data_IF_276930367091
#
_entry.id   IF_276930367091
#
_cell.length_a   1.000
_cell.length_b   1.000
_cell.length_c   1.000
_cell.angle_alpha   90.00
_cell.angle_beta   90.00
_cell.angle_gamma   90.00
#
_symmetry.space_group_name_H-M   'P 1'
#
loop_
_entity.id
_entity.type
_entity.pdbx_description
1 polymer ?
#
# COMPACT_ATOMS: atom_id res chain seq x y z
N UNK A 1 9.11 13.82 9.21
CA UNK A 1 9.26 12.74 10.24
C UNK A 1 10.46 12.09 9.90
N UNK A 2 11.58 11.39 10.25
CA UNK A 2 12.57 11.01 9.89
C UNK A 2 12.56 8.63 10.29
N UNK A 3 11.60 8.51 9.05
CA UNK A 3 12.17 7.01 9.30
C UNK A 3 13.19 6.34 10.05
N UNK A 4 14.36 6.73 9.52
CA UNK A 4 15.63 6.13 10.40
C UNK A 4 15.96 6.30 12.08
N UNK A 5 15.14 7.82 13.11
CA UNK A 5 15.09 7.20 14.22
C UNK A 5 14.04 6.53 14.32
N UNK A 6 13.43 5.74 13.83
CA UNK A 6 11.90 4.83 14.30
C UNK A 6 12.96 3.58 13.75
N UNK A 7 13.68 3.37 12.71
CA UNK A 7 14.68 1.86 12.85
C UNK A 7 15.59 2.25 13.94
N UNK A 8 16.00 3.41 14.29
CA UNK A 8 17.08 3.50 15.31
C UNK A 8 16.54 2.89 16.90
N UNK A 9 15.08 3.04 16.81
CA UNK A 9 14.19 3.28 18.32
C UNK A 9 13.84 2.00 18.31
N UNK A 10 13.66 0.73 17.04
CA UNK A 10 12.91 -0.11 16.90
C UNK A 10 14.38 -1.34 17.02
N UNK A 11 15.41 -0.78 16.79
CA UNK A 11 17.24 -1.51 17.05
C UNK A 11 16.85 -2.62 16.60
N UNK A 12 17.33 -3.82 17.61
CA UNK A 12 17.72 -4.88 17.22
C UNK A 12 16.14 -5.98 16.55
N UNK A 13 15.06 -5.44 16.99
CA UNK A 13 13.60 -6.15 16.51
C UNK A 13 13.37 -5.80 14.58
N UNK A 14 14.39 -4.46 14.39
CA UNK A 14 14.38 -3.97 13.02
C UNK A 14 15.51 -4.72 12.15
N UNK A 15 16.55 -4.77 12.58
CA UNK A 15 17.44 -5.87 12.44
C UNK A 15 16.79 -7.22 12.34
N UNK A 16 16.07 -7.73 13.15
CA UNK A 16 15.62 -9.40 12.72
C UNK A 16 14.43 -9.62 12.41
N UNK A 17 13.95 -8.29 11.45
CA UNK A 17 13.15 -8.22 10.57
C UNK A 17 14.08 -8.85 9.28
N UNK A 18 14.52 -7.53 8.89
CA UNK A 18 15.49 -7.50 7.95
C UNK A 18 16.30 -9.36 7.86
N UNK A 19 17.19 -9.53 8.84
CA UNK A 19 17.91 -11.16 8.53
C UNK A 19 16.55 -11.92 8.05
N UNK A 20 15.78 -12.21 8.89
CA UNK A 20 14.30 -12.87 8.18
C UNK A 20 14.12 -13.28 7.17
N UNK A 21 14.10 -11.34 6.45
CA UNK A 21 13.87 -11.49 4.80
C UNK A 21 14.93 -11.80 4.29
N UNK A 22 15.88 -11.85 4.53
CA UNK A 22 17.40 -12.30 3.78
C UNK A 22 17.21 -13.67 3.50
N UNK A 23 17.26 -14.24 4.83
CA UNK A 23 17.59 -15.76 4.97
C UNK A 23 16.12 -16.43 4.60
N UNK A 24 14.68 -15.76 4.23
CA UNK A 24 14.15 -16.18 3.87
C UNK A 24 14.12 -16.33 2.39
N UNK A 25 14.93 -15.25 1.58
CA UNK A 25 15.23 -15.23 0.12
C UNK A 25 16.41 -16.16 0.12
N UNK A 26 16.93 -16.82 0.18
CA UNK A 26 18.40 -17.03 -0.18
C UNK A 26 17.91 -18.72 -0.63
N UNK A 27 18.62 -18.75 -1.93
CA UNK A 27 18.78 -19.71 -2.88
C UNK A 27 20.02 -20.25 -3.67
N UNK A 28 20.20 -21.55 -3.79
CA UNK A 28 21.49 -21.51 -4.35
C UNK A 28 21.50 -21.10 -5.85
N UNK A 29 20.33 -21.04 -6.58
CA UNK A 29 19.61 -20.17 -7.92
C UNK A 29 20.89 -18.87 -7.60
N UNK A 30 22.26 -18.72 -8.56
CA UNK A 30 22.76 -17.61 -8.63
C UNK A 30 21.91 -16.26 -9.33
N UNK A 31 20.88 -16.72 -10.34
CA UNK A 31 20.25 -15.54 -10.66
C UNK A 31 19.21 -14.89 -10.22
N UNK A 32 18.61 -15.50 -9.23
CA UNK A 32 17.64 -15.66 -8.09
C UNK A 32 18.21 -14.80 -6.83
N UNK A 33 18.93 -15.26 -6.40
CA UNK A 33 20.17 -14.70 -5.48
C UNK A 33 20.11 -12.61 -6.04
N UNK A 34 20.96 -12.85 -6.94
CA UNK A 34 20.98 -11.64 -7.91
C UNK A 34 19.99 -10.84 -7.98
N UNK A 35 18.91 -10.73 -8.23
CA UNK A 35 17.53 -10.03 -8.78
C UNK A 35 17.19 -10.25 -6.76
N UNK A 36 17.07 -10.93 -6.19
CA UNK A 36 16.60 -11.07 -4.69
C UNK A 36 16.98 -9.48 -4.22
N UNK A 37 18.92 -9.32 -4.37
CA UNK A 37 19.72 -8.69 -3.59
C UNK A 37 19.35 -6.98 -4.08
N UNK A 38 18.83 -7.00 -6.23
CA UNK A 38 18.40 -5.63 -6.38
C UNK A 38 16.92 -5.10 -5.90
N UNK A 39 16.17 -6.23 -5.88
CA UNK A 39 14.50 -5.82 -5.15
C UNK A 39 14.89 -5.27 -3.46
N UNK A 40 15.85 -6.08 -2.93
CA UNK A 40 15.81 -5.29 -1.21
C UNK A 40 16.67 -4.40 -1.30
N UNK A 41 17.44 -3.79 -2.19
CA UNK A 41 18.93 -2.60 -2.12
C UNK A 41 17.83 -1.11 -2.44
N UNK A 42 16.68 -1.79 -3.08
CA UNK A 42 15.41 -0.54 -3.67
C UNK A 42 14.19 -1.03 -2.66
N UNK A 43 14.44 -1.69 -1.73
CA UNK A 43 13.06 -1.77 -0.70
C UNK A 43 12.17 -0.24 -0.43
N UNK A 44 12.68 0.88 -0.52
CA UNK A 44 12.18 2.24 -0.24
C UNK A 44 11.62 2.15 1.70
N UNK A 45 10.93 2.85 2.32
CA UNK A 45 10.07 2.92 3.13
C UNK A 45 9.71 1.94 4.04
N UNK A 46 9.51 0.69 3.26
CA UNK A 46 9.36 -0.33 4.43
C UNK A 46 8.41 0.13 5.86
N UNK A 47 7.44 0.76 5.74
CA UNK A 47 6.42 0.83 6.61
C UNK A 47 5.49 -0.21 6.98
N UNK A 48 4.99 -1.20 6.50
CA UNK A 48 4.56 -2.39 6.77
C UNK A 48 5.26 -3.50 8.34
N UNK A 49 6.74 -3.40 8.09
CA UNK A 49 7.59 -4.01 9.38
C UNK A 49 7.27 -2.96 10.24
N UNK A 50 7.74 -1.88 9.76
CA UNK A 50 7.46 -0.46 11.22
C UNK A 50 5.89 -0.46 12.16
N UNK A 51 5.18 -0.72 11.28
CA UNK A 51 3.57 -0.36 11.81
C UNK A 51 3.39 -2.03 13.11
N UNK A 52 3.73 -3.38 11.78
CA UNK A 52 3.51 -4.32 12.61
C UNK A 52 4.59 -4.02 14.12
N UNK A 53 5.85 -3.78 13.97
CA UNK A 53 6.79 -3.63 15.45
C UNK A 53 5.77 -2.65 16.50
N UNK A 54 5.49 -1.43 15.80
CA UNK A 54 4.74 -0.19 16.68
C UNK A 54 4.39 -0.75 17.57
N UNK A 55 3.13 -1.71 17.06
CA UNK A 55 2.08 -2.08 16.99
C UNK A 55 1.74 -3.15 18.70
N UNK A 56 2.61 -3.97 17.58
CA UNK A 56 2.90 -5.13 18.65
C UNK A 56 3.51 -4.51 20.46
N UNK A 57 4.42 -3.48 20.29
CA UNK A 57 4.87 -3.09 21.12
C UNK A 57 3.79 -2.13 22.47
N UNK A 58 3.19 -1.70 21.30
CA UNK A 58 2.31 -0.68 21.89
C UNK A 58 1.38 -1.44 22.61
N UNK A 59 0.48 -2.64 22.36
CA UNK A 59 -0.22 -3.53 22.67
C UNK A 59 0.73 -4.54 23.89
N UNK A 60 1.88 -4.14 24.19
CA UNK A 60 2.56 -4.89 25.37
C UNK A 60 3.01 -4.24 26.04
N UNK A 61 3.61 -3.08 26.10
CA UNK A 61 4.14 -2.05 27.11
C UNK A 61 5.21 -2.09 26.69
N UNK A 62 5.77 -3.17 25.53
CA UNK A 62 7.13 -2.53 24.71
C UNK A 62 7.54 -4.38 24.40
N UNK A 63 7.06 -5.11 24.66
CA UNK A 63 7.54 -6.39 24.22
C UNK A 63 7.25 -6.84 23.09
N UNK A 64 8.18 -7.95 22.29
CA UNK A 64 7.71 -8.28 21.38
C UNK A 64 7.92 -10.18 21.22
N UNK A 65 7.11 -10.73 19.96
CA UNK A 65 7.77 -12.53 19.77
C UNK A 65 7.94 -12.08 18.91
N UNK A 66 8.67 -13.65 18.79
CA UNK A 66 9.20 -13.96 17.40
C UNK A 66 8.28 -14.09 16.58
N UNK A 67 7.16 -13.90 16.36
CA UNK A 67 5.82 -14.43 15.46
C UNK A 67 5.98 -13.14 15.03
N UNK A 68 5.87 -11.59 15.90
CA UNK A 68 5.43 -10.67 15.26
C UNK A 68 6.97 -10.51 14.21
N UNK A 69 7.97 -10.72 14.36
CA UNK A 69 9.15 -10.44 13.36
C UNK A 69 8.80 -11.12 12.32
N UNK A 70 8.33 -12.24 12.55
CA UNK A 70 7.99 -13.34 11.22
C UNK A 70 7.06 -12.74 10.38
N UNK A 71 5.99 -12.38 10.70
CA UNK A 71 4.90 -11.61 10.24
C UNK A 71 5.12 -10.50 9.07
N UNK A 72 5.92 -9.42 10.28
CA UNK A 72 6.25 -8.35 9.86
C UNK A 72 6.77 -8.08 8.60
N UNK A 73 8.13 -9.43 8.13
CA UNK A 73 9.08 -9.47 7.24
C UNK A 73 8.06 -10.55 6.37
N UNK A 74 6.68 -11.39 6.39
CA UNK A 74 6.07 -11.94 5.73
C UNK A 74 5.12 -10.60 4.69
N UNK A 75 4.25 -9.97 5.91
CA UNK A 75 3.71 -8.72 5.02
C UNK A 75 4.95 -8.08 4.22
N UNK A 76 6.24 -7.65 4.59
CA UNK A 76 6.87 -6.93 3.19
C UNK A 76 7.47 -7.96 1.96
N UNK A 77 7.74 -9.06 2.41
CA UNK A 77 7.63 -10.03 1.07
C UNK A 77 6.15 -9.99 0.41
N UNK A 78 5.42 -10.30 0.88
CA UNK A 78 3.92 -10.52 0.02
C UNK A 78 3.41 -8.83 -0.75
N UNK A 79 4.20 -7.84 -0.21
CA UNK A 79 3.68 -6.34 -0.72
C UNK A 79 4.81 -6.51 -2.13
N UNK A 80 6.37 -6.94 -1.69
CA UNK A 80 6.96 -7.10 -2.92
C UNK A 80 6.84 -7.97 -3.85
N UNK A 81 6.05 -8.42 -3.64
CA UNK A 81 5.79 -10.08 -5.13
C UNK A 81 4.65 -9.13 -5.40
N UNK A 82 3.62 -8.66 -5.24
CA UNK A 82 2.05 -7.69 -5.74
C UNK A 82 2.95 -6.64 -6.16
N UNK A 83 4.41 -6.22 -6.45
CA UNK A 83 5.26 -4.55 -6.79
C UNK A 83 5.64 -5.58 -8.07
N UNK A 84 6.10 -6.69 -7.62
CA UNK A 84 6.28 -7.12 -8.99
C UNK A 84 5.67 -8.16 -9.71
N UNK A 85 4.00 -8.41 -9.99
CA UNK A 85 2.96 -8.65 -10.21
C UNK A 85 2.66 -7.30 -11.26
N UNK A 86 2.64 -6.39 -9.96
CA UNK A 86 1.68 -4.95 -10.83
C UNK A 86 2.74 -4.52 -11.95
N UNK A 87 3.96 -4.69 -11.52
CA UNK A 87 5.15 -3.99 -12.48
C UNK A 87 4.81 -4.78 -14.09
N UNK A 88 4.36 -5.87 -14.10
CA UNK A 88 3.81 -6.70 -15.44
C UNK A 88 2.80 -6.05 -15.88
N UNK A 89 1.40 -6.17 -15.02
CA UNK A 89 0.56 -6.20 -15.48
C UNK A 89 0.35 -4.43 -15.61
N UNK A 90 1.20 -3.69 -15.41
CA UNK A 90 1.24 -1.85 -15.94
C UNK A 90 2.07 -1.77 -16.70
N UNK A 91 2.67 -3.06 -17.28
CA UNK A 91 3.99 -2.56 -18.13
C UNK A 91 5.08 -1.61 -18.04
N UNK A 92 4.56 -1.79 -16.60
CA UNK A 92 6.04 -0.55 -15.86
C UNK A 92 7.50 -0.53 -16.21
N UNK A 93 8.36 0.33 -16.38
CA UNK A 93 9.59 0.31 -16.77
C UNK A 93 10.17 0.82 -15.87
N UNK A 94 9.85 1.64 -14.96
CA UNK A 94 10.84 2.24 -14.10
C UNK A 94 9.55 2.03 -12.67
N UNK A 95 10.20 1.99 -11.57
CA UNK A 95 9.45 2.05 -10.28
C UNK A 95 10.39 3.11 -9.21
N UNK A 96 10.30 3.95 -8.55
CA UNK A 96 10.61 5.04 -7.64
C UNK A 96 12.27 5.19 -8.21
N UNK A 97 11.56 5.80 -9.90
CA UNK A 97 13.45 5.96 -10.41
C UNK A 97 14.29 4.82 -10.93
N UNK A 98 14.29 3.91 -10.71
CA UNK A 98 15.04 3.00 -11.04
C UNK A 98 14.30 1.89 -11.52
N UNK A 99 14.58 0.89 -12.49
CA UNK A 99 14.47 0.13 -13.76
C UNK A 99 13.53 -0.73 -12.89
N UNK A 100 12.45 -1.27 -13.21
CA UNK A 100 11.95 -2.82 -12.74
C UNK A 100 12.55 -4.03 -13.40
N UNK A 101 12.26 -4.90 -12.60
CA UNK A 101 12.77 -6.04 -12.85
C UNK A 101 11.96 -6.70 -13.78
N UNK A 102 10.75 -6.11 -14.50
CA UNK A 102 10.25 -6.78 -15.73
C UNK A 102 10.61 -6.05 -17.44
N UNK A 103 11.49 -4.65 -16.88
CA UNK A 103 12.00 -3.95 -18.20
C UNK A 103 13.49 -4.59 -18.12
N UNK A 104 14.27 -5.18 -16.90
CA UNK A 104 15.62 -5.50 -16.86
C UNK A 104 15.59 -7.06 -17.27
N UNK A 105 14.84 -7.91 -17.22
CA UNK A 105 15.22 -9.24 -17.23
C UNK A 105 13.23 -9.78 -17.93
N UNK A 106 12.37 -8.76 -18.51
CA UNK A 106 11.35 -9.70 -18.68
C UNK A 106 10.13 -9.96 -17.82
N UNK A 107 9.01 -10.19 -18.46
CA UNK A 107 7.90 -10.08 -17.67
C UNK A 107 7.95 -11.79 -16.92
N UNK A 108 8.23 -12.63 -17.38
CA UNK A 108 8.87 -14.30 -17.10
C UNK A 108 9.12 -14.38 -15.70
N UNK A 109 10.60 -13.79 -15.65
CA UNK A 109 11.57 -13.40 -14.46
C UNK A 109 10.69 -12.49 -13.46
N UNK A 110 10.13 -11.91 -13.75
CA UNK A 110 9.33 -10.53 -12.53
C UNK A 110 8.18 -11.33 -11.85
N UNK A 111 7.24 -12.42 -12.68
CA UNK A 111 6.20 -13.16 -12.36
C UNK A 111 6.99 -13.87 -11.88
N UNK A 112 7.84 -15.38 -11.87
CA UNK A 112 8.14 -15.84 -11.27
C UNK A 112 8.86 -15.75 -10.07
N UNK A 113 9.69 -14.47 -9.99
CA UNK A 113 10.47 -13.97 -8.54
C UNK A 113 9.05 -13.01 -7.96
N UNK A 114 7.77 -13.07 -8.41
CA UNK A 114 6.85 -13.09 -7.21
C UNK A 114 6.07 -13.71 -6.99
N UNK A 115 5.84 -15.02 -7.32
CA UNK A 115 5.29 -16.72 -7.08
C UNK A 115 6.27 -16.64 -5.75
N UNK A 116 8.02 -16.79 -6.11
CA UNK A 116 9.13 -17.20 -5.57
C UNK A 116 8.68 -16.08 -4.01
N UNK A 117 8.68 -14.61 -4.05
CA UNK A 117 8.49 -14.03 -2.92
C UNK A 117 7.50 -14.55 -2.29
N UNK A 118 6.28 -14.46 -2.95
CA UNK A 118 4.90 -14.69 -2.12
C UNK A 118 4.72 -16.09 -1.62
N UNK A 119 5.54 -16.91 -1.54
CA UNK A 119 5.77 -18.56 -1.25
C UNK A 119 6.38 -18.53 -0.12
N UNK A 120 7.70 -17.44 -0.63
CA UNK A 120 8.50 -17.53 1.00
C UNK A 120 7.48 -16.76 1.90
N UNK A 121 6.50 -15.67 2.35
CA UNK A 121 6.06 -15.05 3.10
C UNK A 121 4.94 -16.17 3.48
N UNK A 122 4.50 -17.37 2.81
CA UNK A 122 3.89 -18.07 3.52
C UNK A 122 4.50 -19.18 4.04
N UNK A 123 5.76 -19.48 4.08
CA UNK A 123 6.59 -20.47 4.42
C UNK A 123 7.22 -19.83 5.70
N UNK A 124 7.00 -18.51 5.96
CA UNK A 124 7.64 -17.61 7.12
C UNK A 124 5.93 -17.26 8.12
N UNK A 125 5.34 -17.02 7.36
CA UNK A 125 3.91 -17.63 8.43
C UNK A 125 3.71 -18.72 8.92
N UNK A 126 3.92 -19.55 8.23
CA UNK A 126 3.64 -21.29 8.83
C UNK A 126 5.00 -21.64 9.41
N UNK A 127 6.03 -21.23 9.65
CA UNK A 127 7.22 -21.42 10.15
C UNK A 127 7.75 -22.34 11.36
N UNK A 128 6.42 -22.13 12.03
CA UNK A 128 6.12 -22.69 13.85
C UNK A 128 4.82 -23.33 13.90
N UNK A 129 4.97 -24.48 14.59
CA UNK A 129 3.66 -25.53 14.54
C UNK A 129 3.24 -24.89 16.01
N UNK A 130 3.21 -23.84 16.24
CA UNK A 130 2.29 -22.68 17.11
C UNK A 130 1.63 -21.40 16.57
N UNK A 131 1.93 -21.48 15.35
CA UNK A 131 1.18 -20.63 14.32
C UNK A 131 -0.32 -20.55 14.72
N UNK A 132 -0.70 -19.48 15.02
CA UNK A 132 -2.42 -19.01 15.24
C UNK A 132 -3.01 -18.75 13.87
N UNK A 133 -4.00 -20.18 13.63
CA UNK A 133 -4.83 -20.07 12.55
C UNK A 133 -5.08 -18.70 12.00
N UNK A 134 -5.89 -18.11 12.93
CA UNK A 134 -6.18 -16.76 12.57
C UNK A 134 -5.52 -16.22 11.40
N UNK A 135 -4.20 -16.25 11.59
CA UNK A 135 -3.26 -15.64 10.84
C UNK A 135 -2.93 -16.08 9.46
N UNK A 136 -3.60 -17.38 9.53
CA UNK A 136 -3.18 -17.91 7.77
C UNK A 136 -4.31 -17.42 7.83
N UNK A 137 -5.52 -17.61 8.29
CA UNK A 137 -6.71 -16.74 7.26
C UNK A 137 -6.76 -15.39 6.92
N UNK A 138 -6.14 -14.67 7.50
CA UNK A 138 -5.67 -12.87 7.47
C UNK A 138 -5.00 -13.03 6.32
N UNK A 139 -4.18 -14.10 6.50
CA UNK A 139 -3.15 -13.58 5.16
C UNK A 139 -3.62 -13.52 3.40
N UNK A 140 -4.09 -15.53 4.04
CA UNK A 140 -5.34 -15.89 2.76
C UNK A 140 -6.24 -14.68 2.35
N UNK A 141 -6.78 -14.16 2.93
CA UNK A 141 -8.23 -13.35 3.17
C UNK A 141 -7.13 -11.78 2.15
N UNK A 142 -6.78 -11.43 2.75
CA UNK A 142 -5.76 -10.51 2.14
C UNK A 142 -5.03 -10.47 0.19
N UNK A 143 -4.69 -12.03 0.22
CA UNK A 143 -4.33 -12.82 -1.22
C UNK A 143 -5.28 -12.55 -2.02
N UNK A 144 -6.60 -13.02 -1.36
CA UNK A 144 -7.85 -12.70 -2.07
C UNK A 144 -8.59 -11.54 -2.59
N UNK A 145 -7.98 -10.60 -1.34
CA UNK A 145 -8.76 -8.97 -1.55
C UNK A 145 -7.76 -8.21 -2.60
N UNK A 146 -6.39 -8.36 -2.83
CA UNK A 146 -5.70 -7.91 -3.37
C UNK A 146 -5.80 -8.28 -5.23
N UNK A 147 -6.22 -9.81 -5.58
CA UNK A 147 -6.55 -10.02 -6.56
C UNK A 147 -7.63 -9.70 -7.09
N UNK A 148 -8.87 -9.60 -6.30
CA UNK A 148 -10.25 -8.90 -6.88
C UNK A 148 -9.77 -7.41 -6.95
N UNK A 149 -9.20 -6.46 -6.22
CA UNK A 149 -9.04 -5.55 -6.32
C UNK A 149 -8.48 -5.01 -7.67
N UNK A 150 -7.38 -5.72 -7.96
CA UNK A 150 -6.50 -5.26 -9.08
C UNK A 150 -7.84 -5.71 -10.62
N UNK A 151 -8.75 -7.02 -10.33
CA UNK A 151 -9.77 -7.46 -11.51
C UNK A 151 -10.76 -6.71 -11.44
N UNK A 152 -11.14 -5.91 -9.87
CA UNK A 152 -12.31 -4.99 -10.32
C UNK A 152 -11.65 -3.54 -10.63
N UNK A 153 -10.54 -3.20 -10.57
CA UNK A 153 -10.10 -1.67 -10.74
C UNK A 153 -10.34 -1.69 -12.46
N UNK A 154 -9.64 -2.73 -13.03
CA UNK A 154 -9.20 -3.79 -14.47
C UNK A 154 -11.06 -3.34 -14.89
N UNK A 155 -11.98 -3.85 -14.25
CA UNK A 155 -13.12 -3.57 -14.90
C UNK A 155 -13.92 -2.57 -14.85
N UNK A 156 -13.64 -1.89 -13.72
CA UNK A 156 -13.75 -0.04 -13.41
C UNK A 156 -13.99 0.69 -14.76
N UNK A 157 -12.09 0.33 -15.02
CA UNK A 157 -11.49 1.29 -16.01
C UNK A 157 -12.24 0.70 -17.25
N UNK A 158 -12.42 -0.09 -17.77
CA UNK A 158 -13.47 -0.59 -18.67
C UNK A 158 -14.75 0.02 -19.09
N UNK A 159 -15.33 0.18 -18.22
CA UNK A 159 -16.84 0.46 -17.94
C UNK A 159 -16.92 1.49 -17.66
N UNK A 160 -16.31 2.28 -17.19
CA UNK A 160 -15.94 3.93 -16.81
C UNK A 160 -17.07 4.50 -15.96
N UNK A 161 -17.25 3.57 -14.97
CA UNK A 161 -19.11 4.11 -14.17
C UNK A 161 -18.37 4.03 -12.48
N UNK A 162 -16.77 4.07 -12.37
CA UNK A 162 -16.41 3.99 -11.00
C UNK A 162 -17.43 5.25 -10.00
N UNK A 163 -17.84 4.70 -8.93
CA UNK A 163 -18.26 5.37 -7.67
C UNK A 163 -17.29 5.74 -7.28
N UNK A 164 -17.77 6.39 -5.88
CA UNK A 164 -16.64 6.63 -4.95
C UNK A 164 -16.61 5.07 -4.17
N UNK A 165 -17.94 4.31 -3.81
CA UNK A 165 -17.91 2.92 -3.26
C UNK A 165 -16.99 2.53 -3.96
N UNK A 166 -17.27 2.25 -5.31
CA UNK A 166 -16.49 1.00 -6.00
C UNK A 166 -15.09 1.64 -5.89
N UNK A 167 -14.40 2.92 -5.62
CA UNK A 167 -13.13 3.64 -5.60
C UNK A 167 -12.48 3.09 -4.34
N UNK A 168 -13.74 3.48 -3.48
CA UNK A 168 -13.01 2.78 -1.70
C UNK A 168 -12.89 1.36 -1.76
N UNK A 169 -13.91 0.69 -2.39
CA UNK A 169 -13.65 -0.81 -1.97
C UNK A 169 -12.06 -1.46 -3.55
N UNK A 170 -12.08 -0.75 -4.41
CA UNK A 170 -10.63 -1.53 -5.00
C UNK A 170 -9.84 -0.42 -3.95
N UNK A 171 -9.88 0.36 -3.39
CA UNK A 171 -8.11 1.11 -2.64
C UNK A 171 -8.43 -0.14 -0.92
N UNK A 172 -9.27 0.01 -1.00
CA UNK A 172 -8.99 -1.02 0.34
C UNK A 172 -8.53 -2.26 0.42
N UNK A 173 -8.89 -2.94 -0.70
CA UNK A 173 -8.42 -4.84 -1.25
C UNK A 173 -7.44 -4.32 -1.81
N UNK A 174 -6.60 -3.90 -2.85
CA UNK A 174 -5.17 -3.11 -3.44
C UNK A 174 -4.21 -2.62 -2.13
N UNK A 175 -4.72 -2.16 -1.46
CA UNK A 175 -3.88 -1.24 -0.27
C UNK A 175 -3.87 -1.57 0.84
N UNK A 176 -5.78 -1.11 1.91
CA UNK A 176 -5.46 -1.21 3.03
C UNK A 176 -5.39 -2.70 3.68
N UNK A 177 -5.84 -3.57 2.65
CA UNK A 177 -6.26 -4.59 3.23
C UNK A 177 -4.57 -5.76 3.72
N UNK A 178 -3.78 -4.97 3.41
CA UNK A 178 -2.31 -5.72 3.45
C UNK A 178 -1.44 -4.52 4.75
N UNK A 179 -2.05 -3.63 5.22
CA UNK A 179 -1.98 -2.59 5.76
C UNK A 179 -2.65 -3.22 7.31
N UNK A 180 -4.00 -3.79 6.89
CA UNK A 180 -4.93 -4.84 8.28
C UNK A 180 -4.01 -5.43 8.38
N UNK A 181 -4.07 -6.63 7.68
CA UNK A 181 -3.19 -7.81 7.52
C UNK A 181 -2.15 -7.61 8.83
N UNK A 182 -1.27 -6.85 8.22
CA UNK A 182 0.51 -6.50 9.00
C UNK A 182 -0.15 -6.09 10.20
N UNK A 183 -1.15 -5.34 10.52
CA UNK A 183 -1.66 -4.49 11.82
C UNK A 183 -2.11 -5.66 12.89
N UNK A 184 -2.94 -6.55 11.96
CA UNK A 184 -3.59 -7.62 12.84
C UNK A 184 -3.09 -8.55 13.45
N UNK A 185 -2.00 -9.16 12.29
CA UNK A 185 -1.28 -10.47 13.16
C UNK A 185 -0.29 -10.19 13.98
N UNK A 186 0.02 -8.36 13.71
CA UNK A 186 0.86 -7.98 14.92
C UNK A 186 0.36 -7.97 16.20
N UNK A 187 -1.24 -7.50 16.31
CA UNK A 187 -1.58 -7.62 17.79
C UNK A 187 -2.12 -9.24 18.28
N UNK A 188 -2.31 -9.96 16.98
CA UNK A 188 -2.67 -11.33 17.27
C UNK A 188 -1.46 -12.26 17.91
N UNK A 189 -0.25 -11.66 17.43
CA UNK A 189 1.40 -12.22 17.69
C UNK A 189 1.48 -12.24 19.36
N UNK A 190 1.00 -11.07 19.52
CA UNK A 190 1.30 -10.47 21.26
C UNK A 190 -0.18 -10.88 22.07
N UNK A 191 -0.93 -11.64 21.64
CA UNK A 191 -1.97 -11.93 22.45
C UNK A 191 -2.84 -10.32 23.10
N UNK A 192 -3.11 -9.55 21.82
CA UNK A 192 -3.72 -8.54 22.20
C UNK A 192 -4.99 -8.62 22.39
N UNK A 193 -6.00 -8.23 23.31
CA UNK A 193 -7.22 -8.19 23.40
C UNK A 193 -8.14 -7.79 22.18
N UNK A 194 -9.47 -8.12 22.24
CA UNK A 194 -10.41 -8.15 21.56
C UNK A 194 -10.67 -6.09 20.80
N UNK A 195 -10.55 -5.57 21.83
CA UNK A 195 -10.64 -4.22 21.56
C UNK A 195 -9.21 -3.58 21.05
N UNK A 196 -8.02 -4.22 21.85
CA UNK A 196 -6.78 -3.75 20.80
C UNK A 196 -6.24 -4.23 19.25
N UNK A 197 -7.29 -5.86 18.91
CA UNK A 197 -7.13 -6.29 17.79
C UNK A 197 -8.03 -5.30 17.05
N UNK A 198 -8.94 -4.70 17.45
CA UNK A 198 -10.09 -3.44 16.73
C UNK A 198 -9.26 -2.62 15.87
N UNK A 199 -8.92 -1.74 17.15
CA UNK A 199 -8.07 -0.56 17.40
C UNK A 199 -7.05 -0.95 16.60
N UNK A 200 -6.28 -1.80 15.72
CA UNK A 200 -5.25 -1.99 15.16
C UNK A 200 -6.02 -2.06 13.82
N UNK A 201 -6.87 -2.86 13.73
CA UNK A 201 -7.68 -2.93 12.45
C UNK A 201 -8.34 -1.68 12.11
N UNK A 202 -8.87 -0.69 12.92
CA UNK A 202 -9.32 0.46 12.70
C UNK A 202 -8.35 1.74 12.05
N UNK A 203 -7.26 1.16 12.70
CA UNK A 203 -6.00 1.92 12.46
C UNK A 203 -5.36 1.90 11.10
N UNK A 204 -5.05 0.48 11.09
CA UNK A 204 -4.56 -0.26 9.56
C UNK A 204 -5.47 0.55 8.50
N UNK A 205 -6.63 -0.02 8.19
CA UNK A 205 -7.83 0.55 7.28
C UNK A 205 -7.64 1.83 6.71
N UNK A 206 -7.86 2.53 7.88
CA UNK A 206 -7.94 4.07 7.80
C UNK A 206 -6.12 4.67 6.98
N UNK A 207 -5.25 4.30 7.54
CA UNK A 207 -4.13 4.19 7.29
C UNK A 207 -3.16 3.97 5.67
N UNK A 208 -4.11 3.40 4.94
CA UNK A 208 -4.02 2.34 3.87
C UNK A 208 -4.82 3.14 2.66
N UNK A 209 -6.26 3.58 3.45
CA UNK A 209 -7.10 4.68 2.18
C UNK A 209 -6.34 5.74 2.36
N UNK A 210 -5.79 6.63 3.55
CA UNK A 210 -5.14 8.00 3.68
C UNK A 210 -3.63 7.40 2.61
N UNK A 211 -2.67 6.47 2.86
CA UNK A 211 -1.61 6.52 1.97
C UNK A 211 -2.62 6.25 0.08
N UNK A 212 -3.10 5.60 -0.27
CA UNK A 212 -3.63 5.63 -1.50
C UNK A 212 -4.37 6.57 -1.88
N UNK A 213 -4.99 7.66 -1.44
CA UNK A 213 -5.80 9.04 -1.36
C UNK A 213 -4.92 10.02 -1.45
N UNK A 214 -3.73 10.10 -0.92
CA UNK A 214 -2.31 10.70 -1.11
C UNK A 214 -1.66 10.16 -2.56
N UNK A 215 -1.59 9.21 -2.54
CA UNK A 215 -0.68 8.59 -3.84
C UNK A 215 -1.53 9.02 -5.09
N UNK A 216 -2.95 9.18 -5.12
CA UNK A 216 -4.17 9.60 -6.37
C UNK A 216 -3.78 11.19 -6.00
N UNK A 217 -3.93 12.08 -5.36
CA UNK A 217 -3.61 13.73 -4.96
C UNK A 217 -2.43 13.93 -6.13
N UNK A 218 -1.43 12.99 -5.47
CA UNK A 218 -0.02 13.51 -6.01
C UNK A 218 0.13 13.33 -7.53
N UNK A 219 -0.85 12.24 -8.20
CA UNK A 219 -0.56 12.13 -9.92
C UNK A 219 -1.61 13.55 -10.07
N UNK A 220 -2.47 14.11 -9.79
CA UNK A 220 -2.45 15.32 -10.16
C UNK A 220 -1.89 16.40 -10.25
N UNK A 221 -1.28 16.48 -8.54
CA UNK A 221 -0.49 17.74 -8.11
C UNK A 221 0.71 17.69 -7.48
N UNK A 222 1.42 16.50 -8.08
CA UNK A 222 3.15 16.17 -8.14
C UNK A 222 3.53 16.96 -9.25
N UNK A 223 5.13 17.43 -8.69
CA UNK A 223 6.22 17.91 -9.39
C UNK A 223 6.44 16.84 -10.42
N UNK A 224 7.14 16.92 -11.20
CA UNK A 224 7.80 15.90 -11.97
C UNK A 224 8.91 15.36 -11.37
N UNK A 225 9.32 15.91 -10.01
CA UNK A 225 10.15 15.00 -9.34
C UNK A 225 10.28 13.56 -8.90
N UNK A 226 8.61 12.96 -8.91
CA UNK A 226 8.33 11.40 -8.63
C UNK A 226 8.54 10.59 -9.81
N UNK A 227 9.17 11.08 -10.76
CA UNK A 227 9.63 10.07 -12.09
C UNK A 227 8.24 9.44 -12.37
N UNK A 228 6.99 9.73 -12.54
CA UNK A 228 5.90 9.35 -13.33
C UNK A 228 5.48 10.58 -13.93
N UNK A 229 4.82 10.66 -15.29
CA UNK A 229 4.28 12.02 -16.16
C UNK A 229 2.81 12.08 -15.11
N UNK A 230 2.69 13.41 -14.33
CA UNK A 230 1.45 13.58 -14.02
C UNK A 230 -0.09 13.38 -15.02
N UNK A 231 -0.83 12.69 -14.22
CA UNK A 231 -1.80 12.02 -14.54
C UNK A 231 -1.77 10.49 -15.59
N UNK A 232 -0.92 9.51 -14.88
CA UNK A 232 -0.58 8.33 -15.20
C UNK A 232 -1.62 7.62 -14.96
N UNK A 233 -2.53 7.59 -14.01
CA UNK A 233 -3.53 7.10 -13.56
C UNK A 233 -4.33 7.36 -14.61
N UNK A 234 -4.68 8.56 -15.22
CA UNK A 234 -6.03 8.92 -16.46
C UNK A 234 -5.66 8.36 -17.82
N UNK A 235 -4.35 7.98 -17.59
CA UNK A 235 -3.51 7.22 -19.19
C UNK A 235 -4.23 6.06 -19.11
N UNK A 236 -3.87 5.60 -17.81
CA UNK A 236 -4.46 4.00 -17.77
C UNK A 236 -5.82 3.36 -17.41
N UNK A 237 -6.91 4.64 -17.91
CA UNK A 237 -8.98 4.69 -17.93
C UNK A 237 -8.81 4.84 -15.74
N UNK A 238 -8.31 4.70 -15.22
CA UNK A 238 -8.60 4.89 -13.54
C UNK A 238 -8.93 6.27 -13.32
N UNK A 239 -10.31 6.11 -12.66
CA UNK A 239 -11.23 6.66 -12.31
C UNK A 239 -11.03 7.33 -10.73
N UNK A 240 -10.14 7.74 -10.08
CA UNK A 240 -9.56 7.83 -8.74
C UNK A 240 -10.36 9.16 -8.11
N UNK A 241 -10.16 9.66 -6.76
CA UNK A 241 -11.05 10.49 -5.88
C UNK A 241 -10.76 12.37 -6.30
N UNK A 242 -9.77 12.10 -6.92
CA UNK A 242 -9.69 13.78 -7.12
C UNK A 242 -10.40 13.82 -8.22
N UNK A 243 -10.76 12.99 -9.36
CA UNK A 243 -11.69 13.32 -10.76
C UNK A 243 -12.88 12.98 -9.84
N UNK A 244 -13.37 11.65 -9.01
CA UNK A 244 -14.67 11.86 -8.56
C UNK A 244 -15.51 12.77 -7.86
N UNK A 245 -14.81 13.94 -7.33
CA UNK A 245 -14.76 15.23 -6.46
C UNK A 245 -15.34 15.83 -7.71
N UNK A 246 -14.39 16.14 -8.59
CA UNK A 246 -14.84 16.95 -9.64
C UNK A 246 -15.78 16.55 -10.23
N UNK A 247 -16.44 15.71 -10.61
CA UNK A 247 -17.50 14.96 -11.62
C UNK A 247 -18.63 15.25 -10.37
N UNK A 248 -18.75 14.97 -9.08
CA UNK A 248 -19.68 15.62 -8.66
C UNK A 248 -19.88 17.25 -8.40
N UNK A 249 -19.69 17.87 -8.50
CA UNK A 249 -19.65 19.39 -8.79
C UNK A 249 -19.97 19.63 -9.60
N UNK A 250 -19.52 18.92 -10.90
CA UNK A 250 -19.80 19.06 -12.36
C UNK A 250 -21.69 18.48 -12.98
N UNK A 251 -22.23 19.63 -13.60
CA UNK A 251 -23.45 19.34 -14.25
C UNK A 251 -22.79 17.65 -15.16
N UNK A 252 -24.41 17.29 -15.51
CA UNK A 252 -24.58 15.79 -16.07
C UNK A 252 -24.31 15.64 -17.67
N UNK A 253 -23.42 17.13 -18.28
CA UNK A 253 -23.30 17.17 -19.43
C UNK A 253 -21.45 17.16 -19.44
N UNK A 254 -21.29 17.68 -18.21
CA UNK A 254 -20.09 17.99 -18.41
C UNK A 254 -19.40 16.62 -17.85
N UNK A 255 -19.68 15.89 -17.37
CA UNK A 255 -20.00 14.63 -16.48
C UNK A 255 -19.69 13.49 -17.72
N UNK A 256 -20.34 14.07 -18.60
CA UNK A 256 -20.54 12.63 -19.46
C UNK A 256 -19.46 13.05 -20.45
N UNK A 257 -19.17 14.08 -20.81
CA UNK A 257 -17.73 14.87 -21.57
C UNK A 257 -16.42 14.53 -21.25
N UNK A 258 -16.13 14.44 -19.75
CA UNK A 258 -15.18 13.82 -19.62
C UNK A 258 -14.69 12.48 -19.23
N UNK A 259 -15.82 11.82 -19.08
CA UNK A 259 -15.61 10.82 -19.13
C UNK A 259 -15.52 9.72 -20.47
N UNK A 260 -16.01 10.54 -21.67
CA UNK A 260 -15.93 10.50 -22.72
C UNK A 260 -14.16 11.15 -23.18
N UNK A 261 -13.33 11.77 -22.51
CA UNK A 261 -12.59 12.13 -22.71
C UNK A 261 -11.35 10.87 -22.36
N UNK A 262 -12.03 10.88 -21.05
CA UNK A 262 -11.14 9.11 -20.28
C UNK A 262 -11.44 7.96 -21.15
N UNK A 263 -12.61 7.58 -21.93
CA UNK A 263 -12.82 6.75 -22.95
C UNK A 263 -11.48 6.31 -23.96
N UNK A 264 -11.74 7.68 -24.53
CA UNK A 264 -10.82 7.66 -25.83
C UNK A 264 -9.22 8.39 -25.45
N UNK A 265 -8.53 7.98 -24.49
CA UNK A 265 -7.22 8.57 -23.70
C UNK A 265 -6.25 7.73 -24.55
N UNK A 266 -6.15 6.72 -24.45
CA UNK A 266 -5.69 5.74 -25.22
C UNK A 266 -5.42 5.78 -26.54
N UNK A 267 -6.35 6.42 -27.26
CA UNK A 267 -6.20 6.81 -29.00
C UNK A 267 -5.67 8.45 -29.07
N UNK A 268 -5.65 9.28 -27.52
CA UNK A 268 -5.59 10.64 -27.21
C UNK A 268 -4.64 11.17 -26.12
N UNK A 269 -3.61 10.60 -26.03
CA UNK A 269 -3.15 11.01 -24.73
C UNK A 269 -3.25 11.90 -24.29
N UNK A 270 -3.14 12.73 -24.96
CA UNK A 270 -3.43 14.69 -25.24
C UNK A 270 -4.44 14.98 -24.03
N UNK A 271 -5.22 14.14 -24.10
CA UNK A 271 -6.64 14.52 -23.48
C UNK A 271 -6.72 14.21 -21.88
N UNK A 272 -5.07 13.52 -21.58
CA UNK A 272 -5.10 13.81 -19.95
C UNK A 272 -4.86 15.15 -19.79
N UNK A 273 -4.50 15.92 -20.14
CA UNK A 273 -3.97 17.43 -19.89
C UNK A 273 -5.52 18.29 -19.84
N UNK A 274 -6.33 18.16 -20.32
CA UNK A 274 -7.73 18.15 -20.33
C UNK A 274 -8.47 17.51 -18.82
N UNK A 275 -8.30 16.37 -18.79
CA UNK A 275 -8.52 15.72 -17.58
C UNK A 275 -8.11 16.14 -16.47
N UNK A 276 -7.03 16.47 -16.09
CA UNK A 276 -6.28 17.43 -15.22
C UNK A 276 -6.49 18.20 -14.79
N UNK A 277 -7.02 19.33 -16.06
CA UNK A 277 -7.45 21.10 -15.70
C UNK A 277 -8.69 20.98 -15.15
N UNK A 278 -9.53 20.38 -15.72
CA UNK A 278 -10.87 19.45 -14.83
C UNK A 278 -10.79 19.37 -14.29
N UNK A 279 -10.04 18.49 -13.55
CA UNK A 279 -9.96 18.57 -11.77
C UNK A 279 -9.58 19.33 -10.40
N UNK A 280 -8.48 20.35 -11.33
CA UNK A 280 -8.15 21.44 -10.42
C UNK A 280 -8.93 22.82 -11.04
N UNK A 281 -9.55 22.59 -11.35
CA UNK A 281 -10.89 23.80 -11.80
C UNK A 281 -12.27 23.58 -11.28
N UNK A 282 -12.40 21.81 -10.61
CA UNK A 282 -14.03 21.81 -10.09
C UNK A 282 -13.40 21.13 -8.98
N UNK A 283 -12.08 21.92 -8.23
CA UNK A 283 -12.34 21.25 -6.74
C UNK A 283 -12.04 20.01 -6.20
N UNK A 284 -11.57 19.13 -7.89
CA UNK A 284 -11.37 17.66 -7.48
C UNK A 284 -10.31 17.24 -6.18
N UNK A 285 -9.14 18.51 -6.22
CA UNK A 285 -8.06 18.39 -5.07
C UNK A 285 -8.47 18.55 -4.33
N UNK A 286 -8.87 19.26 -3.74
CA UNK A 286 -9.31 19.82 -2.22
C UNK A 286 -10.85 19.02 -1.89
N UNK A 287 -11.15 18.58 -2.37
CA UNK A 287 -11.97 17.37 -2.05
C UNK A 287 -11.67 15.87 -1.89
N UNK A 288 -10.47 15.52 -2.43
CA UNK A 288 -9.68 14.12 -2.27
C UNK A 288 -8.98 15.03 -0.83
N UNK A 289 -8.20 15.66 -0.70
CA UNK A 289 -7.72 16.31 0.50
C UNK A 289 -8.45 16.32 1.58
N UNK A 290 -9.86 16.88 1.68
CA UNK A 290 -10.61 17.28 2.56
C UNK A 290 -10.84 15.26 3.39
N UNK A 291 -11.28 14.27 1.98
CA UNK A 291 -11.14 12.93 3.06
C UNK A 291 -9.99 12.52 2.93
N UNK A 292 -8.65 12.46 2.65
CA UNK A 292 -7.58 12.56 3.14
C UNK A 292 -7.38 12.40 4.87
N UNK A 293 -7.71 14.06 4.90
CA UNK A 293 -7.83 14.34 6.49
C UNK A 293 -8.94 13.47 7.04
N UNK A 294 -9.77 13.18 6.41
CA UNK A 294 -10.83 12.53 7.64
C UNK A 294 -10.50 10.88 7.63
N UNK A 295 -9.53 10.91 7.14
CA UNK A 295 -9.17 9.06 7.01
C UNK A 295 -7.68 9.27 7.90
N UNK A 296 -6.94 10.36 8.02
CA UNK A 296 -5.96 10.47 8.68
C UNK A 296 -7.05 10.45 10.39
N UNK A 297 -7.53 11.39 10.81
CA UNK A 297 -8.10 11.18 12.21
C UNK A 297 -8.96 10.10 12.25
N UNK A 298 -9.43 9.70 11.52
CA UNK A 298 -9.90 8.23 11.99
C UNK A 298 -8.61 7.37 12.35
N UNK A 299 -7.44 6.93 11.52
CA UNK A 299 -6.36 6.27 11.77
C UNK A 299 -5.99 7.15 13.52
N UNK A 300 -6.02 8.35 13.86
CA UNK A 300 -5.36 8.51 14.73
C UNK A 300 -6.35 8.27 15.67
N UNK A 301 -7.98 8.65 16.06
CA UNK A 301 -8.70 7.96 16.88
C UNK A 301 -9.01 6.48 17.63
N UNK A 302 -8.72 6.10 16.17
CA UNK A 302 -8.27 4.40 16.45
C UNK A 302 -7.22 4.19 17.72
N UNK A 303 -6.03 5.05 17.77
CA UNK A 303 -5.58 4.58 18.72
C UNK A 303 -5.28 5.45 20.43
N UNK A 304 -7.03 6.10 20.19
CA UNK A 304 -6.87 6.33 21.60
C UNK A 304 -7.26 5.55 22.95
N UNK A 305 -7.78 4.06 22.60
CA UNK A 305 -8.21 2.97 23.43
C UNK A 305 -6.08 2.89 24.05
N UNK A 306 -5.39 3.22 23.48
CA UNK A 306 -4.24 2.94 23.90
C UNK A 306 -3.21 4.06 24.71
N UNK A 307 -2.45 3.79 26.40
CA UNK A 307 -1.85 4.59 26.96
C UNK A 307 -0.93 5.63 25.92
N UNK A 308 -0.59 6.53 26.84
CA UNK A 308 0.26 7.54 25.60
C UNK A 308 1.48 7.00 26.03
N UNK A 309 2.36 6.59 25.07
CA UNK A 309 3.36 6.38 24.66
C UNK A 309 4.43 6.78 23.38
N UNK A 310 5.56 6.07 23.30
CA UNK A 310 6.78 6.73 22.17
C UNK A 310 5.88 5.80 21.10
N UNK A 311 5.41 4.73 21.18
CA UNK A 311 4.93 3.68 19.87
C UNK A 311 3.99 4.41 19.04
N UNK A 312 2.66 5.03 20.16
CA UNK A 312 1.58 5.76 19.82
C UNK A 312 1.63 7.27 19.25
N UNK A 313 3.22 7.45 20.09
CA UNK A 313 3.22 9.40 19.39
C UNK A 313 3.91 8.86 18.07
N UNK A 314 4.50 7.66 17.35
CA UNK A 314 5.20 7.45 16.58
C UNK A 314 4.31 6.64 15.42
N UNK A 315 2.94 6.07 15.77
CA UNK A 315 2.00 5.40 14.96
C UNK A 315 1.55 6.66 14.54
N UNK A 316 1.14 7.94 15.62
CA UNK A 316 0.40 9.11 15.07
C UNK A 316 0.76 10.04 14.31
N UNK A 317 2.52 10.41 14.55
CA UNK A 317 3.29 10.44 13.68
C UNK A 317 3.46 10.21 12.00
N UNK A 318 3.49 8.96 11.88
CA UNK A 318 3.08 7.90 10.60
C UNK A 318 1.97 8.24 9.93
N UNK A 319 0.31 8.51 10.32
CA UNK A 319 -0.41 8.82 9.84
C UNK A 319 -0.60 9.87 9.31
N UNK A 320 0.53 11.45 10.22
CA UNK A 320 0.06 12.52 9.43
C UNK A 320 1.35 12.49 8.42
N UNK A 321 2.06 11.63 8.88
CA UNK A 321 3.21 12.06 7.52
C UNK A 321 2.85 11.71 5.78
N UNK A 322 1.97 10.50 6.10
CA UNK A 322 1.01 10.01 5.15
C UNK A 322 0.59 11.31 4.09
N UNK A 323 -0.46 12.13 5.06
CA UNK A 323 -0.85 13.46 4.44
C UNK A 323 -0.29 14.24 3.52
N UNK A 324 1.66 14.48 4.56
CA UNK A 324 2.01 15.64 4.03
C UNK A 324 3.47 15.12 3.22
N UNK A 325 3.36 13.85 3.07
CA UNK A 325 4.31 13.56 1.60
C UNK A 325 4.14 14.07 0.27
N UNK A 326 5.58 14.82 -0.07
CA UNK A 326 5.73 14.87 -1.14
C UNK A 326 6.10 13.94 -2.74
N UNK A 327 6.19 12.59 -1.61
CA UNK A 327 6.84 11.54 -2.13
C UNK A 327 6.44 10.12 -2.22
#
# INVERSE_FOLDING_TARGET
MDIKAIHEYLGENWLAVKERIHGALHSDIKLLNSTNESILSNSGKQLRPLLALLLARMCTGGQMSEATVRYAAAAELLHNATLLHDDVADDSSQRRGVPTIMSLMGPTVSVLVGDYWLVKAMELILQSAETDVRVIKIFSKTLSDLAEGEILQLQKAQSRDTTEEDYLRIIYNKTASLFEATCLSAAVSVSADEAMEKAAVDYAVALGIAFQIKDDILDYDGTDAVGKPLGADILEQKITLPLLGALEAADAQEQARVRGLIGDIVGHPEYRDDVVRFVRENGGIEYAERRLGEYVNMAVEALDIFPDGVEKDLLVKLAHFTAKRDK
#
